data_IF_080898328965
#
_entry.id   IF_080898328965
#
_cell.length_a   1.000
_cell.length_b   1.000
_cell.length_c   1.000
_cell.angle_alpha   90.00
_cell.angle_beta   90.00
_cell.angle_gamma   90.00
#
_symmetry.space_group_name_H-M   'P 1'
#
loop_
_entity.id
_entity.type
_entity.pdbx_description
1 polymer ?
#
# COMPACT_ATOMS: atom_id res chain seq x y z
N UNK A 1 -12.63 -32.40 14.71
CA UNK A 1 -13.60 -31.21 14.71
C UNK A 1 -12.55 -30.51 14.28
N UNK A 2 -12.60 -29.70 13.10
CA UNK A 2 -11.58 -28.91 12.84
C UNK A 2 -11.99 -27.66 13.51
N UNK A 3 -10.88 -26.67 13.94
CA UNK A 3 -11.45 -25.38 14.47
C UNK A 3 -11.58 -24.67 13.51
N UNK A 4 -12.69 -24.12 13.98
CA UNK A 4 -12.85 -22.89 12.88
C UNK A 4 -11.75 -21.56 12.91
N UNK A 5 -10.79 -21.29 12.02
CA UNK A 5 -10.13 -20.12 12.09
C UNK A 5 -10.31 -18.91 12.11
N UNK A 6 -10.38 -18.11 13.21
CA UNK A 6 -11.17 -16.95 13.17
C UNK A 6 -10.48 -15.84 12.27
N UNK A 7 -11.35 -15.09 11.76
CA UNK A 7 -10.56 -14.14 10.49
C UNK A 7 -10.43 -12.96 11.15
N UNK A 8 -8.78 -12.27 11.73
CA UNK A 8 -8.27 -11.61 12.11
C UNK A 8 -8.31 -10.50 11.57
N UNK A 9 -8.52 -10.50 10.15
CA UNK A 9 -8.29 -9.20 9.05
C UNK A 9 -9.55 -8.47 9.43
N UNK A 10 -9.08 -7.10 8.94
CA UNK A 10 -10.16 -5.88 9.44
C UNK A 10 -9.82 -5.18 7.95
N UNK A 11 -10.41 -4.66 7.19
CA UNK A 11 -10.81 -3.39 6.43
C UNK A 11 -10.64 -2.16 6.68
N UNK A 12 -10.00 -0.96 6.70
CA UNK A 12 -9.92 0.44 7.15
C UNK A 12 -9.66 0.85 5.77
N UNK A 13 -10.14 2.72 6.81
CA UNK A 13 -9.37 3.83 5.52
C UNK A 13 -8.20 4.07 6.26
N UNK A 14 -6.59 4.20 5.33
CA UNK A 14 -5.51 4.81 5.86
C UNK A 14 -5.73 5.79 6.06
N UNK A 15 -4.71 6.38 6.87
CA UNK A 15 -4.60 7.54 7.06
C UNK A 15 -3.18 8.14 7.33
N UNK A 16 -2.84 9.38 7.34
CA UNK A 16 -1.34 10.21 7.59
C UNK A 16 -0.17 9.68 7.95
N UNK A 17 -0.57 8.98 9.50
CA UNK A 17 0.24 7.91 10.00
C UNK A 17 0.91 6.90 9.77
N UNK A 18 -0.18 5.69 8.59
CA UNK A 18 0.14 4.90 8.18
C UNK A 18 1.19 4.94 7.30
N UNK A 19 1.49 6.09 6.46
CA UNK A 19 2.17 6.43 5.21
C UNK A 19 3.67 5.47 5.74
N UNK A 20 4.01 5.10 6.29
CA UNK A 20 5.25 4.55 6.83
C UNK A 20 4.91 3.36 6.25
N UNK A 21 4.35 2.46 7.32
CA UNK A 21 3.62 1.60 6.50
C UNK A 21 3.23 1.01 5.30
N UNK A 22 2.70 2.00 5.52
CA UNK A 22 1.92 1.51 3.92
C UNK A 22 3.34 1.73 2.38
N UNK A 23 4.29 2.41 2.78
CA UNK A 23 5.64 2.72 1.82
C UNK A 23 5.92 0.77 2.21
N UNK A 24 6.58 0.67 3.47
CA UNK A 24 7.05 -1.02 3.89
C UNK A 24 6.31 -2.24 3.24
N UNK A 25 4.77 -2.06 3.64
CA UNK A 25 3.92 -3.25 2.74
C UNK A 25 4.07 -3.56 1.32
N UNK A 26 4.74 -2.04 0.84
CA UNK A 26 4.72 -2.16 -1.07
C UNK A 26 6.05 -2.61 -1.20
N UNK A 27 7.26 -2.23 -0.63
CA UNK A 27 8.73 -2.82 -0.58
C UNK A 27 8.45 -4.14 -0.82
N UNK A 28 7.75 -4.42 0.68
CA UNK A 28 8.10 -6.13 0.98
C UNK A 28 7.26 -6.78 -0.13
N UNK A 29 6.21 -6.60 -0.58
CA UNK A 29 5.12 -7.24 -1.15
C UNK A 29 5.77 -7.41 -3.02
N UNK A 30 7.03 -6.43 -3.13
CA UNK A 30 7.47 -6.30 -4.40
C UNK A 30 9.16 -6.86 -4.42
N UNK A 31 9.62 -7.31 -3.34
CA UNK A 31 10.76 -7.21 -2.94
C UNK A 31 11.87 -8.34 -3.90
N UNK A 32 10.78 -9.01 -4.52
CA UNK A 32 11.40 -10.23 -5.57
C UNK A 32 10.86 -9.73 -7.07
N UNK A 33 10.81 -8.86 -7.50
CA UNK A 33 10.33 -8.21 -8.13
C UNK A 33 11.37 -7.62 -9.37
N UNK A 34 11.92 -8.02 -10.72
CA UNK A 34 13.15 -7.13 -11.14
C UNK A 34 12.44 -5.85 -11.85
N UNK A 35 11.58 -6.49 -12.44
CA UNK A 35 10.77 -5.31 -13.00
C UNK A 35 10.70 -3.99 -12.07
N UNK A 36 10.01 -3.80 -11.48
CA UNK A 36 9.41 -2.98 -10.47
C UNK A 36 10.35 -2.20 -9.54
N UNK A 37 11.51 -3.62 -9.12
CA UNK A 37 12.97 -3.25 -8.18
C UNK A 37 13.71 -2.24 -9.40
N UNK A 38 13.79 -2.30 -10.81
CA UNK A 38 13.94 -1.22 -11.98
C UNK A 38 13.46 -0.31 -12.03
N UNK A 39 12.33 0.22 -11.59
CA UNK A 39 11.61 0.99 -11.81
C UNK A 39 11.23 2.02 -10.51
N UNK A 40 11.32 1.42 -9.38
CA UNK A 40 11.31 1.71 -7.67
C UNK A 40 12.32 0.85 -7.00
N UNK A 41 13.50 1.15 -7.10
CA UNK A 41 15.01 1.00 -6.36
C UNK A 41 14.43 0.78 -5.07
N UNK A 42 14.62 -0.39 -4.36
CA UNK A 42 14.86 -0.10 -2.50
C UNK A 42 16.01 1.12 -2.11
N UNK A 43 15.15 2.34 -2.27
CA UNK A 43 16.61 2.82 -1.79
C UNK A 43 15.71 3.98 -0.25
N UNK A 44 16.58 4.67 0.45
CA UNK A 44 15.69 5.50 1.19
C UNK A 44 15.58 6.93 0.40
N UNK A 45 15.82 7.02 -0.61
CA UNK A 45 15.51 8.17 -1.63
C UNK A 45 13.95 7.94 -2.00
N UNK A 46 13.88 6.45 -2.83
CA UNK A 46 12.52 5.94 -3.37
C UNK A 46 11.75 5.73 -2.20
N UNK A 47 12.07 5.59 -1.21
CA UNK A 47 11.09 5.15 0.39
C UNK A 47 10.30 6.74 0.49
N UNK A 48 11.39 7.70 1.09
CA UNK A 48 10.60 8.83 1.16
C UNK A 48 9.96 9.79 0.20
N UNK A 49 10.35 9.93 -1.20
CA UNK A 49 8.97 9.55 -2.13
C UNK A 49 8.35 8.87 -2.15
N UNK A 50 8.08 7.58 -1.86
CA UNK A 50 6.54 6.99 -1.66
C UNK A 50 5.91 7.60 -0.47
N UNK A 51 6.71 8.02 0.48
CA UNK A 51 6.26 8.87 1.59
C UNK A 51 5.64 10.16 1.65
N UNK A 52 6.03 10.90 0.71
CA UNK A 52 5.75 12.07 0.13
C UNK A 52 4.37 12.36 -0.79
N UNK A 53 4.45 11.18 -1.81
CA UNK A 53 3.66 11.10 -2.56
C UNK A 53 2.33 10.78 -2.21
N UNK A 54 2.13 9.94 -1.43
CA UNK A 54 1.05 9.20 -0.99
C UNK A 54 0.55 10.32 0.30
N UNK A 55 1.18 10.63 0.93
CA UNK A 55 1.11 12.01 1.88
C UNK A 55 0.58 13.02 1.71
N UNK A 56 1.04 13.63 0.25
CA UNK A 56 0.59 14.78 -0.42
C UNK A 56 -0.73 14.39 -0.92
N UNK A 57 -0.81 13.32 -1.45
CA UNK A 57 -2.14 12.72 -1.97
C UNK A 57 -3.51 12.50 -1.41
N UNK A 58 -3.31 12.09 -0.09
CA UNK A 58 -3.91 12.09 1.35
C UNK A 58 -4.46 13.08 1.89
N UNK A 59 -3.36 14.40 1.72
CA UNK A 59 -3.80 15.71 2.25
C UNK A 59 -4.36 16.40 1.12
N UNK A 60 -4.04 16.52 -0.09
CA UNK A 60 -4.89 17.38 -1.63
C UNK A 60 -5.53 16.66 -2.20
N UNK A 61 -5.59 15.26 -2.57
CA UNK A 61 -6.75 15.25 -2.93
C UNK A 61 -7.65 14.28 -2.89
N UNK A 62 -9.12 14.74 -2.78
CA UNK A 62 -10.29 14.02 -1.84
C UNK A 62 -10.80 13.11 -2.87
N UNK A 63 -10.12 13.14 -3.81
CA UNK A 63 -10.45 12.14 -4.88
C UNK A 63 -10.19 10.57 -4.95
N UNK A 64 -8.84 10.88 -4.00
CA UNK A 64 -8.15 10.08 -4.10
C UNK A 64 -7.91 9.42 -2.60
N UNK A 65 -8.59 7.72 -2.49
CA UNK A 65 -8.66 7.03 -1.33
C UNK A 65 -7.83 5.80 -1.22
N UNK A 66 -7.43 5.41 -0.04
CA UNK A 66 -6.98 4.49 0.42
C UNK A 66 -7.22 3.64 1.53
N UNK A 67 -6.93 2.63 1.48
CA UNK A 67 -7.84 1.50 1.73
C UNK A 67 -6.91 0.35 2.37
N UNK A 68 -6.81 0.38 3.51
CA UNK A 68 -5.86 -0.52 4.25
C UNK A 68 -6.73 -2.44 4.81
N UNK A 69 -5.53 -3.02 4.96
CA UNK A 69 -6.16 -4.26 5.46
C UNK A 69 -5.30 -4.37 6.76
N UNK A 70 -5.57 -4.59 8.31
CA UNK A 70 -4.69 -4.88 8.96
C UNK A 70 -5.01 -6.17 9.57
N UNK A 71 -3.96 -6.92 9.91
CA UNK A 71 -4.14 -8.15 10.85
C UNK A 71 -3.45 -7.99 12.38
N UNK A 72 -4.80 -8.21 12.76
CA UNK A 72 -5.36 -7.89 14.40
C UNK A 72 -4.60 -9.16 15.24
N UNK A 73 -4.40 -10.48 14.61
CA UNK A 73 -4.21 -11.44 15.35
C UNK A 73 -3.14 -11.25 16.23
N UNK A 74 -2.03 -10.05 16.71
CA UNK A 74 -1.20 -9.76 17.73
C UNK A 74 -1.43 -8.75 18.10
N UNK A 75 -2.68 -7.72 18.36
CA UNK A 75 -3.34 -6.76 19.15
C UNK A 75 -3.57 -7.66 20.84
N UNK A 76 -2.91 -7.76 21.29
CA UNK A 76 -3.18 -8.09 22.42
C UNK A 76 -4.60 -7.92 22.87
N UNK A 77 -5.79 -8.99 22.90
CA UNK A 77 -6.85 -8.75 23.61
C UNK A 77 -6.51 -8.72 24.86
N UNK A 78 -6.82 -7.47 25.60
CA UNK A 78 -7.20 -6.89 27.23
C UNK A 78 -8.05 -7.54 27.68
N UNK A 79 -8.06 -8.90 28.24
CA UNK A 79 -8.50 -9.63 28.99
C UNK A 79 -7.76 -9.21 30.50
N UNK A 80 -8.33 -9.01 31.18
CA UNK A 80 -8.94 -8.06 32.34
C UNK A 80 -7.79 -8.63 33.75
N UNK A 81 -6.58 -9.27 33.38
CA UNK A 81 -5.83 -9.81 34.25
C UNK A 81 -4.46 -9.05 33.21
N UNK A 82 -3.53 -7.88 34.20
CA UNK A 82 -2.89 -7.37 33.43
C UNK A 82 -0.99 -8.11 33.35
N UNK A 83 -1.38 -9.33 32.59
CA UNK A 83 0.19 -9.43 31.83
C UNK A 83 0.08 -9.38 30.68
N UNK A 84 0.88 -8.58 29.91
CA UNK A 84 1.19 -8.60 28.55
C UNK A 84 2.12 -9.87 28.16
N UNK A 85 1.43 -10.92 27.69
CA UNK A 85 2.38 -11.98 26.97
C UNK A 85 2.85 -11.64 25.68
N UNK A 86 4.24 -10.74 25.79
CA UNK A 86 4.87 -10.51 24.62
C UNK A 86 4.90 -11.87 23.47
N UNK A 87 3.86 -11.05 22.30
CA UNK A 87 3.71 -12.34 20.80
C UNK A 87 5.08 -12.14 20.49
N UNK A 88 5.56 -13.13 19.81
CA UNK A 88 7.18 -13.10 19.32
C UNK A 88 6.39 -12.60 17.47
N UNK A 89 7.06 -11.20 17.53
CA UNK A 89 7.57 -10.46 16.34
C UNK A 89 7.46 -11.35 14.73
N UNK A 90 7.13 -11.83 14.94
CA UNK A 90 7.00 -12.72 13.13
C UNK A 90 5.67 -12.09 12.56
N UNK A 91 4.48 -11.53 13.01
CA UNK A 91 3.51 -10.77 12.66
C UNK A 91 3.04 -9.78 13.40
N UNK A 92 3.54 -9.18 14.24
CA UNK A 92 3.13 -8.05 14.92
C UNK A 92 3.61 -6.46 13.94
N UNK A 93 2.84 -5.51 13.55
CA UNK A 93 3.44 -4.46 13.35
C UNK A 93 4.79 -3.78 14.40
N UNK A 94 5.78 -3.34 13.70
CA UNK A 94 6.40 -2.77 14.95
C UNK A 94 5.89 -1.61 15.72
N UNK A 95 6.21 -2.36 17.05
CA UNK A 95 5.89 -0.75 18.13
C UNK A 95 4.23 -0.76 18.40
N UNK A 96 3.84 -2.38 18.28
CA UNK A 96 2.53 -2.28 19.06
C UNK A 96 1.28 -2.13 18.16
N UNK A 97 1.66 -1.49 16.82
CA UNK A 97 0.29 -1.61 15.79
C UNK A 97 0.07 -2.58 15.34
N UNK A 98 -1.21 -2.83 14.66
CA UNK A 98 -1.67 -3.93 14.02
C UNK A 98 -0.90 -3.40 12.41
N UNK A 99 -0.17 -4.70 12.10
CA UNK A 99 0.31 -5.06 10.71
C UNK A 99 -0.31 -4.84 9.68
N UNK A 100 -0.09 -4.05 9.07
CA UNK A 100 -0.88 -3.96 7.54
C UNK A 100 -0.33 -4.80 6.32
N UNK A 101 -1.34 -5.95 6.22
CA UNK A 101 -0.80 -6.50 5.33
C UNK A 101 -1.28 -6.13 3.89
N UNK A 102 -2.02 -5.31 3.31
CA UNK A 102 -1.90 -5.22 2.02
C UNK A 102 -2.61 -3.73 2.22
N UNK A 103 -2.74 -2.97 0.96
CA UNK A 103 -3.38 -1.59 0.89
C UNK A 103 -3.29 -1.05 -0.68
N UNK A 104 -4.89 -0.71 -0.86
CA UNK A 104 -5.17 0.03 -2.29
C UNK A 104 -5.16 1.66 -2.09
N UNK A 105 -4.61 2.09 -3.21
CA UNK A 105 -4.94 3.13 -3.59
C UNK A 105 -5.98 3.50 -4.94
N UNK A 106 -6.83 4.06 -4.54
CA UNK A 106 -8.37 4.08 -5.74
C UNK A 106 -8.00 5.94 -6.36
N UNK A 107 -8.41 6.34 -7.37
CA UNK A 107 -8.75 7.31 -7.75
C UNK A 107 -9.83 7.53 -8.67
N UNK A 108 -10.72 8.06 -7.91
CA UNK A 108 -12.70 8.52 -8.47
C UNK A 108 -12.60 9.88 -9.68
N UNK A 109 -11.23 10.15 -9.82
CA UNK A 109 -10.99 11.55 -10.66
C UNK A 109 -10.57 10.87 -12.23
N UNK A 110 -10.79 11.71 -13.21
CA UNK A 110 -10.76 11.65 -14.77
C UNK A 110 -9.11 12.13 -14.82
N UNK A 111 -8.52 11.48 -15.73
CA UNK A 111 -6.93 12.13 -16.12
C UNK A 111 -6.88 13.44 -16.61
N UNK A 112 -8.30 14.35 -16.80
CA UNK A 112 -8.23 16.01 -17.79
C UNK A 112 -8.45 16.28 -16.46
N UNK A 113 -9.18 15.96 -15.53
CA UNK A 113 -9.50 17.06 -13.97
C UNK A 113 -8.29 16.71 -12.90
N UNK A 114 -7.64 15.50 -12.54
CA UNK A 114 -6.61 15.52 -11.31
C UNK A 114 -5.36 15.86 -11.54
N UNK A 115 -5.00 16.41 -12.97
CA UNK A 115 -3.29 16.84 -13.23
C UNK A 115 -2.37 15.58 -12.94
N UNK A 116 -1.59 15.89 -13.19
CA UNK A 116 -0.46 15.19 -12.82
C UNK A 116 -0.51 14.03 -11.66
N UNK A 117 -0.04 12.29 -11.63
CA UNK A 117 -0.77 11.31 -11.12
C UNK A 117 0.28 11.19 -9.91
N UNK A 118 1.63 11.62 -9.94
CA UNK A 118 3.03 11.77 -9.34
C UNK A 118 3.39 12.34 -9.25
N UNK A 119 4.30 13.07 -7.85
CA UNK A 119 4.84 14.30 -7.74
C UNK A 119 6.94 13.93 -8.58
N UNK A 120 7.29 14.62 -9.19
CA UNK A 120 8.49 14.90 -9.77
C UNK A 120 9.29 13.34 -9.19
N UNK A 121 9.92 12.34 -9.87
CA UNK A 121 10.83 11.47 -9.81
C UNK A 121 12.03 11.98 -8.69
N UNK A 122 12.10 10.72 -7.91
CA UNK A 122 13.63 11.17 -7.39
C UNK A 122 14.57 10.38 -8.00
N UNK A 123 15.98 11.06 -7.72
CA UNK A 123 16.80 11.27 -8.70
C UNK A 123 17.55 9.91 -8.92
N UNK A 124 16.96 8.78 -8.72
CA UNK A 124 17.43 7.05 -8.26
C UNK A 124 16.45 6.20 -9.15
N UNK A 125 15.87 7.02 -9.32
CA UNK A 125 14.52 6.53 -10.40
C UNK A 125 14.53 6.43 -11.89
N UNK A 126 14.70 5.85 -12.69
CA UNK A 126 14.75 6.11 -14.00
C UNK A 126 13.14 6.93 -14.78
N UNK A 127 13.56 8.05 -14.40
CA UNK A 127 12.48 9.01 -14.58
C UNK A 127 11.69 8.74 -16.12
N UNK A 128 12.28 8.94 -16.98
CA UNK A 128 11.78 8.41 -18.49
C UNK A 128 10.93 7.16 -18.77
N UNK A 129 11.73 6.30 -18.18
CA UNK A 129 11.29 4.83 -18.04
C UNK A 129 9.46 5.22 -17.35
N UNK A 130 9.53 5.68 -16.36
CA UNK A 130 8.28 6.03 -15.26
C UNK A 130 7.54 6.48 -15.71
N UNK A 131 7.74 7.68 -16.63
CA UNK A 131 6.53 9.05 -17.16
C UNK A 131 6.78 7.63 -18.66
N UNK A 132 7.15 6.98 -19.34
CA UNK A 132 6.27 5.93 -20.53
C UNK A 132 5.50 5.01 -20.02
N UNK A 133 5.87 4.38 -18.66
CA UNK A 133 5.02 3.72 -18.08
C UNK A 133 3.76 4.55 -17.59
N UNK A 134 3.72 5.00 -16.83
CA UNK A 134 2.36 5.90 -16.90
C UNK A 134 1.48 6.25 -17.79
N UNK A 135 2.43 6.79 -18.70
CA UNK A 135 1.71 7.66 -20.06
C UNK A 135 1.00 6.57 -20.57
N UNK A 136 1.22 5.45 -20.73
CA UNK A 136 0.37 3.89 -21.11
C UNK A 136 -0.26 3.46 -20.74
N UNK A 137 -0.28 3.71 -18.90
CA UNK A 137 -1.42 2.90 -18.20
C UNK A 137 -2.62 4.37 -18.27
N UNK A 138 -2.07 5.34 -18.35
CA UNK A 138 -3.16 6.28 -18.98
C UNK A 138 -3.94 6.39 -20.29
N UNK A 139 -3.03 6.19 -20.57
CA UNK A 139 -3.24 5.71 -22.34
C UNK A 139 -4.53 4.23 -23.03
N UNK A 140 -4.14 3.29 -21.93
CA UNK A 140 -4.98 2.02 -21.79
C UNK A 140 -6.32 2.07 -21.01
N UNK A 141 -6.18 2.97 -19.50
CA UNK A 141 -7.63 3.24 -19.25
C UNK A 141 -8.34 4.23 -19.97
N UNK A 142 -8.06 4.96 -20.35
CA UNK A 142 -8.95 6.28 -21.38
C UNK A 142 -9.26 5.29 -22.86
N UNK A 143 -8.54 3.99 -23.50
CA UNK A 143 -8.86 2.87 -24.46
C UNK A 143 -9.71 1.94 -23.86
N UNK A 144 -9.81 1.82 -22.37
CA UNK A 144 -10.95 0.61 -21.89
C UNK A 144 -12.12 1.24 -21.58
N UNK A 145 -11.63 2.69 -20.68
CA UNK A 145 -12.70 3.32 -20.13
C UNK A 145 -13.64 4.32 -20.96
N UNK A 146 -12.86 4.54 -21.87
CA UNK A 146 -13.17 5.76 -22.19
C UNK A 146 -13.85 7.38 -21.52
N UNK A 147 -15.07 8.05 -21.78
CA UNK A 147 -15.09 9.06 -20.60
C UNK A 147 -15.76 8.74 -19.86
N UNK A 148 -15.85 7.45 -19.36
CA UNK A 148 -17.30 7.16 -18.31
C UNK A 148 -16.61 7.38 -16.86
N UNK A 149 -17.14 7.90 -16.05
CA UNK A 149 -16.51 7.99 -14.49
C UNK A 149 -16.64 6.70 -13.93
N UNK A 150 -15.21 6.41 -13.63
CA UNK A 150 -15.10 4.77 -12.42
C UNK A 150 -14.04 5.27 -11.80
N UNK A 151 -13.85 3.96 -11.00
CA UNK A 151 -13.02 3.69 -10.04
C UNK A 151 -11.75 3.15 -10.52
N UNK A 152 -10.18 3.78 -10.37
CA UNK A 152 -9.02 3.37 -10.84
C UNK A 152 -8.26 2.62 -9.60
N UNK A 153 -7.54 1.83 -9.79
CA UNK A 153 -6.60 1.07 -8.65
C UNK A 153 -5.38 1.49 -9.27
N UNK A 154 -4.82 2.62 -8.57
CA UNK A 154 -3.45 3.32 -9.13
C UNK A 154 -2.37 1.90 -8.46
N UNK A 155 -2.79 1.74 -7.18
CA UNK A 155 -1.66 0.60 -6.83
C UNK A 155 -2.61 -0.52 -5.55
N UNK A 156 -2.01 -1.42 -5.73
CA UNK A 156 -2.25 -2.53 -5.02
C UNK A 156 -1.69 -3.24 -4.64
N UNK A 157 -1.32 -3.40 -3.43
CA UNK A 157 0.10 -4.82 -2.76
C UNK A 157 -0.94 -5.48 -1.89
N UNK A 158 -0.19 -6.78 -1.87
CA UNK A 158 -0.78 -7.73 -0.56
C UNK A 158 1.15 -8.50 -1.07
N UNK A 159 1.25 -8.47 0.89
CA UNK A 159 2.29 -9.56 1.25
C UNK A 159 1.73 -10.68 1.67
N UNK A 160 2.21 -11.44 0.33
CA UNK A 160 2.14 -13.03 0.84
C UNK A 160 3.08 -13.20 1.98
N UNK A 161 1.82 -13.48 3.01
CA UNK A 161 2.00 -14.41 4.25
C UNK A 161 2.52 -16.09 3.66
N UNK A 162 3.73 -16.43 3.04
CA UNK A 162 4.38 -18.08 3.15
C UNK A 162 3.81 -18.40 4.75
N UNK A 163 2.62 -19.11 4.58
CA UNK A 163 2.57 -20.19 5.53
C UNK A 163 3.28 -21.36 5.22
N UNK A 164 4.74 -21.09 6.32
CA UNK A 164 5.19 -22.23 5.88
C UNK A 164 4.89 -23.48 6.74
N UNK A 165 5.05 -24.94 6.03
CA UNK A 165 4.27 -26.26 6.89
C UNK A 165 2.90 -26.92 6.14
N UNK A 166 3.66 -27.42 5.22
CA UNK A 166 2.79 -28.80 5.19
C UNK A 166 3.96 -30.05 5.12
#
# INVERSE_FOLDING_TARGET
>A
MTAKKENTLRLEEATLDDIPALTETWFAAFAGDEVISRLWPDTPSVRAWWDEANGGDMAAKPFQRFVKVVDVSGVATVTGTGEAVEGTDEGGGKGGRPRIAAWAKWDTSMPAERGRRYPPWAGDMPSEVCDLFFAREEEERGRVMGDERHYYTATLDERTVLTDGY
#
